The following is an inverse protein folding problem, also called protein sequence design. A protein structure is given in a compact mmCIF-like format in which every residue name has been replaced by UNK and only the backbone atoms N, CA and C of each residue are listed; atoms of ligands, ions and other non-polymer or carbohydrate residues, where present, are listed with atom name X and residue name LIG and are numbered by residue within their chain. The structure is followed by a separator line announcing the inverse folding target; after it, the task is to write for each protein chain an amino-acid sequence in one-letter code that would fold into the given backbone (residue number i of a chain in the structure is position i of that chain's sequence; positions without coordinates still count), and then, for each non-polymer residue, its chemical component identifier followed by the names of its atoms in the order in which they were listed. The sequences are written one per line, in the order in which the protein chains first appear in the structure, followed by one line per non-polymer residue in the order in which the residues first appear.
data_IF_550807290542
#
_entry.id   IF_550807290542
#
_cell.length_a   1.000
_cell.length_b   1.000
_cell.length_c   1.000
_cell.angle_alpha   90.00
_cell.angle_beta   90.00
_cell.angle_gamma   90.00
#
_symmetry.space_group_name_H-M   'P 1'
#
loop_
_entity.id
_entity.type
_entity.pdbx_description
1 polymer ?
#
# COMPACT_ATOMS: atom_id res chain seq x y z
N UNK A 1 -3.41 -6.38 5.91
CA UNK A 1 -2.81 -7.20 6.68
C UNK A 1 -2.23 -6.44 7.89
N UNK A 2 -1.76 -5.72 8.78
CA UNK A 2 -2.01 -4.22 9.63
C UNK A 2 -0.04 -4.47 9.20
N UNK A 3 0.09 -6.21 9.77
CA UNK A 3 1.71 -5.74 10.07
C UNK A 3 2.80 -5.57 8.59
N UNK A 4 2.28 -6.10 7.53
CA UNK A 4 3.12 -5.86 6.40
C UNK A 4 3.02 -4.30 5.99
N UNK A 5 1.85 -3.75 6.20
CA UNK A 5 2.05 -2.06 5.28
C UNK A 5 2.91 -1.51 6.72
N UNK A 6 2.48 -1.81 8.09
CA UNK A 6 3.18 -1.04 9.53
C UNK A 6 4.76 -1.36 8.64
N UNK A 7 5.32 -2.03 8.31
CA UNK A 7 6.90 -2.55 7.96
C UNK A 7 7.50 -1.26 6.79
N UNK A 8 6.56 -0.86 6.15
CA UNK A 8 6.93 0.11 5.39
C UNK A 8 6.70 1.28 6.39
N UNK A 9 7.32 2.41 6.56
CA UNK A 9 7.45 3.89 7.31
C UNK A 9 6.66 4.64 6.44
N UNK A 10 7.51 5.12 5.28
CA UNK A 10 6.92 5.91 4.30
C UNK A 10 5.06 5.56 3.90
N UNK A 11 4.56 4.45 4.36
CA UNK A 11 2.84 4.17 4.13
C UNK A 11 2.10 4.76 4.71
N UNK A 12 2.67 5.09 6.02
CA UNK A 12 1.86 5.56 7.26
C UNK A 12 1.57 6.89 7.42
N UNK A 13 1.25 8.07 6.55
CA UNK A 13 0.61 9.11 6.14
C UNK A 13 -0.20 8.62 5.08
N UNK A 14 -0.25 7.57 4.14
CA UNK A 14 -1.27 7.12 3.34
C UNK A 14 -2.37 6.18 3.73
N UNK A 15 -2.06 5.12 4.57
CA UNK A 15 -2.87 4.32 5.37
C UNK A 15 -3.68 4.58 6.08
N UNK A 16 -4.45 5.82 6.55
CA UNK A 16 -5.45 6.66 7.02
C UNK A 16 -6.04 7.49 6.11
N UNK A 17 -5.40 7.53 4.12
CA UNK A 17 -6.44 8.22 3.49
C UNK A 17 -6.83 7.01 2.59
N UNK A 18 -7.39 5.70 2.80
CA UNK A 18 -7.84 4.93 2.07
C UNK A 18 -9.49 5.20 2.39
N UNK A 19 -10.21 5.41 1.53
CA UNK A 19 -11.57 5.20 1.24
C UNK A 19 -12.39 3.82 2.04
N UNK A 20 -12.11 2.87 2.23
CA UNK A 20 -12.37 1.57 2.74
C UNK A 20 -11.50 0.90 4.25
N UNK A 21 -11.98 1.13 4.92
CA UNK A 21 -11.37 0.47 6.49
C UNK A 21 -11.08 -0.98 5.88
N UNK A 22 -11.14 -1.81 5.31
CA UNK A 22 -10.47 -3.07 4.79
C UNK A 22 -9.69 -2.78 3.31
N UNK A 23 -9.16 -1.98 3.03
CA UNK A 23 -8.15 -1.86 2.14
C UNK A 23 -7.27 -3.00 1.97
N UNK A 24 -7.66 -3.49 1.11
CA UNK A 24 -6.43 -4.59 0.54
C UNK A 24 -5.32 -3.97 -0.17
N UNK A 25 -5.57 -2.65 -0.65
CA UNK A 25 -4.64 -1.89 -1.38
C UNK A 25 -4.08 -2.37 -2.78
N UNK A 26 -5.01 -2.84 -3.45
CA UNK A 26 -4.18 -3.73 -5.07
C UNK A 26 -5.18 -3.01 -6.50
N UNK A 27 -6.19 -2.92 -5.94
CA UNK A 27 -7.22 -2.35 -6.72
C UNK A 27 -8.48 -1.25 -6.80
N UNK A 28 -8.47 -1.02 -5.30
CA UNK A 28 -9.87 -0.15 -4.54
C UNK A 28 -9.49 0.88 -5.18
N UNK A 29 -11.13 1.80 -5.17
CA UNK A 29 -10.77 3.05 -5.89
C UNK A 29 -10.87 3.94 -4.33
N UNK A 30 -9.87 4.89 -4.42
CA UNK A 30 -9.86 5.56 -2.96
C UNK A 30 -8.95 4.96 -2.30
N UNK A 31 -8.02 3.68 -2.55
CA UNK A 31 -6.61 3.57 -1.88
C UNK A 31 -5.62 4.57 -1.87
N UNK A 32 -5.56 5.17 -0.28
CA UNK A 32 -4.53 6.20 -0.55
C UNK A 32 -3.14 5.73 -0.72
N UNK A 33 -2.02 4.24 -0.82
CA UNK A 33 -1.41 4.20 -1.12
C UNK A 33 -1.22 3.97 -2.70
N UNK A 34 -2.27 3.57 -3.25
CA UNK A 34 -2.16 3.72 -4.66
C UNK A 34 -2.17 5.24 -5.46
N UNK A 35 -2.60 5.64 -4.74
CA UNK A 35 -2.84 7.25 -4.92
C UNK A 35 -1.77 8.03 -5.06
N UNK A 36 -0.98 7.88 -4.28
CA UNK A 36 0.43 8.30 -3.69
C UNK A 36 1.56 7.28 -4.48
N UNK A 37 1.30 6.53 -4.78
CA UNK A 37 2.25 5.54 -6.30
C UNK A 37 1.83 6.26 -7.67
N UNK A 38 0.74 6.58 -7.69
CA UNK A 38 0.45 7.31 -8.99
C UNK A 38 0.79 8.55 -8.63
N UNK A 39 0.65 9.68 -7.70
CA UNK A 39 1.18 11.12 -7.47
C UNK A 39 2.75 11.17 -7.84
N UNK A 40 3.46 10.17 -7.56
CA UNK A 40 5.12 10.22 -7.08
C UNK A 40 5.26 10.69 -5.85
N UNK A 41 4.08 10.46 -5.01
CA UNK A 41 4.17 10.73 -3.22
C UNK A 41 5.17 9.75 -2.74
N UNK A 42 5.08 8.36 -2.98
CA UNK A 42 5.60 6.81 -2.73
C UNK A 42 6.14 6.51 -3.48
N UNK A 43 7.57 5.77 -3.47
CA UNK A 43 8.90 5.62 -4.39
C UNK A 43 7.99 4.20 -4.50
N UNK A 44 8.23 4.30 -5.98
CA UNK A 44 7.60 2.97 -6.87
C UNK A 44 8.20 2.14 -6.53
N UNK A 45 9.43 2.03 -6.27
CA UNK A 45 10.24 1.18 -5.76
C UNK A 45 10.45 0.43 -4.85
N UNK A 46 9.91 1.09 -4.00
CA UNK A 46 8.98 0.94 -2.27
C UNK A 46 7.96 -0.11 -2.53
N UNK A 47 7.23 0.89 -3.14
CA UNK A 47 5.65 -0.28 -3.82
C UNK A 47 5.79 -1.43 -4.51
N UNK A 48 7.27 -1.66 -5.57
CA UNK A 48 6.92 -2.67 -5.95
C UNK A 48 7.52 -3.89 -4.79
N UNK A 49 8.35 -3.61 -3.96
CA UNK A 49 8.39 -4.01 -2.89
C UNK A 49 7.58 -4.72 -1.87
N UNK A 50 6.87 -4.11 -1.78
CA UNK A 50 5.61 -4.71 -0.92
C UNK A 50 4.55 -5.18 -1.53
N UNK A 51 4.46 -5.38 -3.29
CA UNK A 51 4.06 -6.00 -3.95
C UNK A 51 4.90 -7.17 -3.91
N UNK A 52 6.18 -7.72 -4.14
CA UNK A 52 6.75 -8.88 -4.16
C UNK A 52 6.39 -9.45 -2.71
N UNK A 53 6.71 -8.78 -1.59
CA UNK A 53 6.70 -9.66 -0.18
C UNK A 53 5.26 -9.87 -0.36
N UNK A 54 3.98 -9.08 -0.61
CA UNK A 54 2.72 -9.88 -0.47
C UNK A 54 2.35 -10.83 -1.26
N UNK A 55 3.77 -11.28 -2.10
CA UNK A 55 2.38 -12.38 -3.21
C UNK A 55 3.40 -13.51 -2.56
N UNK A 56 4.87 -13.12 -2.21
CA UNK A 56 5.80 -14.37 -1.23
C UNK A 56 5.04 -14.70 -0.36
N UNK A 57 4.10 -14.30 0.47
CA UNK A 57 3.21 -14.57 1.53
C UNK A 57 2.37 -14.98 1.03
N UNK A 58 1.80 -15.07 -0.01
CA UNK A 58 0.13 -15.40 -0.83
C UNK A 58 -0.97 -14.49 -0.45
N UNK A 59 -0.55 -13.66 -0.29
CA UNK A 59 -1.47 -11.86 0.13
C UNK A 59 -1.76 -11.32 -0.67
N UNK A 60 -1.46 -11.50 -2.56
CA UNK A 60 -1.94 -11.09 -3.60
C UNK A 60 -2.89 -12.27 -4.27
#
# INVERSE_FOLDING_TARGET
MPELEQGFVEFSPFLCACKFSNCSHTVEPGCGLLAAVKNGELDKRRWQSYQQIKKQHGLL
#
